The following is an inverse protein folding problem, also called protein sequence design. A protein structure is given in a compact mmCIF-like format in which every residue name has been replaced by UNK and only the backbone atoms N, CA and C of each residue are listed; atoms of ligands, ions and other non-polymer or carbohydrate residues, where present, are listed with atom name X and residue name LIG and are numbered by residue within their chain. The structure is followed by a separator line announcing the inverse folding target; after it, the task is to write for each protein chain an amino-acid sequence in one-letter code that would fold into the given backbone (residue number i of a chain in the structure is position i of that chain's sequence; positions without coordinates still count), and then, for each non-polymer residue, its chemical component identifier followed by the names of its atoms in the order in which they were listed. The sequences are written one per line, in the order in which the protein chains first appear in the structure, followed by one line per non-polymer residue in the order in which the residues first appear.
data_IF_846515966002
#
_entry.id   IF_846515966002
#
_cell.length_a   1.000
_cell.length_b   1.000
_cell.length_c   1.000
_cell.angle_alpha   90.00
_cell.angle_beta   90.00
_cell.angle_gamma   90.00
#
_symmetry.space_group_name_H-M   'P 1'
#
loop_
_entity.id
_entity.type
_entity.pdbx_description
1 polymer ?
#
# COMPACT_ATOMS: atom_id res chain seq x y z
N UNK A 1 -7.10 3.46 -33.85
CA UNK A 1 -5.98 3.13 -32.73
C UNK A 1 -5.26 4.00 -32.32
N UNK A 2 -5.65 4.23 -30.92
CA UNK A 2 -4.91 5.38 -29.97
C UNK A 2 -3.76 4.66 -29.44
N UNK A 3 -2.83 5.63 -30.56
CA UNK A 3 -0.94 5.80 -29.90
C UNK A 3 -1.57 6.81 -28.49
N UNK A 4 -1.52 6.02 -27.58
CA UNK A 4 -1.33 6.35 -26.47
C UNK A 4 0.11 6.18 -26.28
N UNK A 5 0.67 7.40 -26.48
CA UNK A 5 2.37 7.73 -25.82
C UNK A 5 2.18 6.74 -24.26
N UNK A 6 2.73 5.24 -24.79
CA UNK A 6 3.33 4.89 -23.24
C UNK A 6 4.32 5.14 -22.46
N UNK A 7 4.41 6.25 -21.93
CA UNK A 7 5.59 6.78 -20.84
C UNK A 7 5.80 5.45 -19.69
N UNK A 8 7.02 5.21 -19.75
CA UNK A 8 7.06 4.55 -18.67
C UNK A 8 6.20 4.85 -17.12
N UNK A 9 5.72 4.11 -16.78
CA UNK A 9 4.42 3.75 -15.61
C UNK A 9 5.55 3.98 -14.34
N UNK A 10 6.33 3.25 -14.29
CA UNK A 10 7.10 2.98 -12.81
C UNK A 10 7.17 3.60 -11.59
N UNK A 11 7.55 5.34 -12.29
CA UNK A 11 7.90 6.12 -11.50
C UNK A 11 6.30 6.18 -10.00
N UNK A 12 5.54 6.16 -10.91
CA UNK A 12 3.73 6.09 -10.69
C UNK A 12 3.52 5.08 -9.60
N UNK A 13 3.98 4.20 -10.04
CA UNK A 13 3.91 3.13 -8.84
C UNK A 13 4.64 2.78 -7.87
N UNK A 14 6.02 3.42 -8.10
CA UNK A 14 6.36 3.20 -7.28
C UNK A 14 6.60 4.29 -6.15
N UNK A 15 5.94 5.72 -6.04
CA UNK A 15 5.72 6.55 -5.39
C UNK A 15 5.05 6.70 -4.62
N UNK A 16 3.93 5.78 -5.49
CA UNK A 16 2.03 5.37 -4.85
C UNK A 16 2.15 4.50 -3.53
N UNK A 17 3.45 3.39 -4.04
CA UNK A 17 3.37 2.70 -3.03
C UNK A 17 4.26 3.09 -2.07
N UNK A 18 4.96 3.80 -1.90
CA UNK A 18 5.99 5.09 -0.55
C UNK A 18 4.98 5.71 0.19
N UNK A 19 4.28 6.24 -0.89
CA UNK A 19 3.23 7.30 0.33
C UNK A 19 2.21 5.86 0.80
N UNK A 20 1.65 5.02 0.36
CA UNK A 20 0.98 4.41 1.05
C UNK A 20 1.58 3.60 2.35
N UNK A 21 3.08 3.62 2.41
CA UNK A 21 3.44 3.33 3.70
C UNK A 21 4.23 4.10 4.61
N UNK A 22 4.09 5.35 3.85
CA UNK A 22 4.73 6.67 4.92
C UNK A 22 3.17 6.80 5.84
N UNK A 23 2.09 6.94 4.74
CA UNK A 23 0.73 7.08 5.04
C UNK A 23 0.21 5.94 6.42
N UNK A 24 0.39 4.60 6.11
CA UNK A 24 0.17 3.58 7.27
C UNK A 24 1.73 3.68 8.51
N UNK A 25 2.75 4.41 8.28
CA UNK A 25 3.36 4.89 9.37
C UNK A 25 2.85 6.06 10.22
N UNK A 26 2.30 6.71 9.64
CA UNK A 26 1.88 8.08 9.99
C UNK A 26 0.46 7.90 10.81
N UNK A 27 -0.37 6.98 10.21
CA UNK A 27 -1.40 6.62 11.11
C UNK A 27 -1.20 5.99 12.54
N UNK A 28 -0.21 4.96 12.41
CA UNK A 28 0.56 4.21 13.49
C UNK A 28 0.65 5.31 14.54
N UNK A 29 1.50 6.18 14.31
CA UNK A 29 2.79 6.74 14.85
C UNK A 29 1.50 7.88 15.48
N UNK A 30 0.80 8.41 15.00
CA UNK A 30 -0.84 9.47 15.12
C UNK A 30 -1.78 8.51 16.10
N UNK A 31 -1.51 6.86 16.55
CA UNK A 31 -2.49 6.37 17.48
C UNK A 31 -3.92 6.06 16.86
N UNK A 32 -4.02 6.72 15.47
CA UNK A 32 -5.18 6.18 14.27
C UNK A 32 -5.44 5.06 14.16
N UNK A 33 -5.99 5.24 15.54
CA UNK A 33 -6.43 2.99 15.65
C UNK A 33 -7.54 3.04 14.63
N UNK A 34 -8.55 3.96 13.82
CA UNK A 34 -9.58 3.80 12.84
C UNK A 34 -8.96 2.61 11.75
N UNK A 35 -9.64 1.39 11.57
CA UNK A 35 -10.01 0.81 10.80
C UNK A 35 -10.49 1.39 9.69
N UNK A 36 -9.81 2.52 8.98
CA UNK A 36 -10.09 3.68 8.41
C UNK A 36 -10.29 2.96 6.66
N UNK A 37 -11.71 2.85 6.39
CA UNK A 37 -11.60 2.37 5.19
C UNK A 37 -11.27 2.62 4.06
N UNK A 38 -11.16 4.61 4.18
CA UNK A 38 -10.27 5.35 3.26
C UNK A 38 -8.57 4.92 2.83
N UNK A 39 -7.76 4.31 4.00
CA UNK A 39 -6.83 3.75 4.12
C UNK A 39 -6.57 2.43 3.16
N UNK A 40 -7.83 1.19 3.65
CA UNK A 40 -7.98 -0.09 3.05
C UNK A 40 -7.57 0.05 1.27
N UNK A 41 -9.38 1.24 1.22
CA UNK A 41 -8.54 1.61 -0.25
C UNK A 41 -7.94 1.93 -0.90
N UNK A 42 -7.38 3.05 -0.30
CA UNK A 42 -5.91 3.22 -0.58
C UNK A 42 -4.82 2.21 -1.05
N UNK A 43 -4.65 1.32 -0.11
CA UNK A 43 -3.62 0.55 -0.32
C UNK A 43 -4.40 -1.17 -1.40
N UNK A 44 -5.15 -0.77 -1.51
CA UNK A 44 -6.04 -1.76 -2.78
C UNK A 44 -6.08 -1.47 -3.62
N UNK A 45 -6.36 -0.28 -4.20
CA UNK A 45 -6.50 1.04 -5.22
C UNK A 45 -5.17 1.06 -5.86
N UNK A 46 -4.13 1.25 -5.15
CA UNK A 46 -2.64 0.99 -5.20
C UNK A 46 -1.87 0.04 -5.70
N UNK A 47 -2.43 -1.39 -4.96
CA UNK A 47 -1.94 -2.52 -5.69
C UNK A 47 -2.28 -2.87 -6.67
N UNK A 48 -3.96 -2.64 -7.00
CA UNK A 48 -4.67 -3.18 -8.43
C UNK A 48 -3.79 -2.13 -9.48
N UNK A 49 -3.98 -0.61 -9.39
CA UNK A 49 -3.44 -0.27 -10.46
C UNK A 49 -1.67 -0.63 -10.88
N UNK A 50 -1.21 -0.48 -9.82
CA UNK A 50 0.44 -1.17 -10.10
C UNK A 50 0.05 -2.51 -10.82
N UNK A 51 -0.70 -3.32 -10.10
CA UNK A 51 -0.54 -4.74 -11.26
C UNK A 51 -1.08 -4.41 -12.55
N UNK A 52 -1.88 -3.59 -12.72
CA UNK A 52 -2.87 -3.61 -14.24
C UNK A 52 -1.72 -2.71 -14.48
N UNK A 53 -0.58 -1.46 -14.33
CA UNK A 53 0.44 -1.08 -15.04
C UNK A 53 1.41 -1.81 -15.53
N UNK A 54 2.00 -3.13 -14.17
CA UNK A 54 2.99 -4.58 -14.60
C UNK A 54 3.11 -4.85 -16.43
N UNK A 55 1.17 -5.66 -16.31
CA UNK A 55 0.64 -6.18 -17.79
C UNK A 55 0.76 -5.34 -19.01
N UNK A 56 0.34 -3.97 -18.43
CA UNK A 56 -0.02 -2.91 -19.74
C UNK A 56 1.64 -2.58 -20.16
N UNK A 57 2.50 -2.38 -19.20
CA UNK A 57 4.34 -2.07 -19.32
C UNK A 57 5.00 -3.39 -20.13
N UNK A 58 4.72 -4.32 -19.37
CA UNK A 58 4.84 -6.16 -20.40
C UNK A 58 4.81 -6.27 -21.49
N UNK A 59 3.14 -5.35 -22.23
CA UNK A 59 2.61 -5.92 -23.28
C UNK A 59 3.71 -5.29 -24.39
N UNK A 60 3.50 -3.90 -23.80
CA UNK A 60 4.35 -2.68 -24.46
C UNK A 60 6.02 -3.07 -24.85
N UNK A 61 6.54 -3.96 -23.99
CA UNK A 61 7.98 -4.44 -24.49
C UNK A 61 8.49 -3.46 -23.47
N UNK A 62 7.90 -2.90 -22.27
CA UNK A 62 8.65 -2.05 -21.68
C UNK A 62 8.98 -2.92 -20.05
N UNK A 63 10.26 -3.66 -20.41
CA UNK A 63 10.57 -4.64 -19.09
C UNK A 63 10.80 -4.26 -18.17
N UNK A 64 11.68 -2.92 -18.09
CA UNK A 64 12.75 -2.25 -16.84
C UNK A 64 10.99 -1.46 -16.07
N UNK A 65 10.44 -0.96 -16.66
CA UNK A 65 9.37 -0.49 -15.90
C UNK A 65 8.08 -1.43 -15.89
N UNK A 66 8.23 -2.40 -16.32
CA UNK A 66 7.06 -3.66 -15.75
C UNK A 66 7.90 -3.96 -14.17
N UNK A 67 9.20 -4.15 -14.60
CA UNK A 67 9.77 -4.46 -12.99
C UNK A 67 9.41 -3.62 -12.24
N UNK A 68 9.56 -2.42 -12.11
CA UNK A 68 9.53 -1.00 -11.43
C UNK A 68 8.24 -0.72 -10.77
N UNK A 69 6.76 -1.32 -11.72
CA UNK A 69 5.73 -1.24 -10.93
C UNK A 69 5.56 -2.63 -10.42
N UNK A 70 6.18 -3.92 -10.63
CA UNK A 70 5.98 -4.93 -9.74
C UNK A 70 6.62 -4.53 -8.40
N UNK A 71 7.55 -3.95 -8.32
CA UNK A 71 8.22 -2.96 -7.00
C UNK A 71 7.02 -2.04 -6.42
N UNK A 72 6.18 -1.76 -7.18
CA UNK A 72 5.09 -0.72 -6.49
C UNK A 72 4.17 -1.62 -6.26
N UNK A 73 3.42 -2.88 -6.72
CA UNK A 73 2.70 -3.82 -6.14
C UNK A 73 3.37 -4.43 -4.90
N UNK A 74 4.23 -4.65 -4.56
CA UNK A 74 5.49 -5.38 -3.61
C UNK A 74 5.17 -4.40 -2.34
N UNK A 75 5.47 -2.83 -2.80
CA UNK A 75 5.67 -1.92 -1.91
C UNK A 75 4.38 -1.78 -1.19
N UNK A 76 2.43 -1.92 -2.19
CA UNK A 76 1.50 -1.47 -1.32
C UNK A 76 1.43 -2.68 -0.91
N UNK A 77 1.83 -4.27 -1.21
CA UNK A 77 1.21 -5.50 0.04
C UNK A 77 2.30 -5.29 0.99
N UNK A 78 3.38 -4.77 1.32
CA UNK A 78 3.91 -4.83 2.67
C UNK A 78 3.57 -3.44 3.13
N UNK A 79 2.40 -2.29 2.82
CA UNK A 79 1.71 -1.14 3.67
C UNK A 79 0.51 -2.10 3.85
N UNK A 80 0.11 -2.58 3.30
CA UNK A 80 -1.22 -3.39 3.60
C UNK A 80 -0.96 -4.91 5.06
N UNK A 81 0.37 -5.05 4.73
CA UNK A 81 1.11 -6.41 6.20
C UNK A 81 1.21 -5.29 7.29
N UNK A 82 1.51 -4.16 7.50
CA UNK A 82 1.92 -3.15 8.13
C UNK A 82 0.91 -2.29 9.19
N UNK A 83 -0.04 -2.58 7.77
CA UNK A 83 -1.14 -1.61 8.46
C UNK A 83 -2.11 -2.75 9.55
N UNK A 84 -2.37 -4.23 8.72
CA UNK A 84 -2.78 -5.45 9.61
C UNK A 84 -1.88 -5.39 11.03
N UNK A 85 -0.58 -5.34 10.81
CA UNK A 85 -0.09 -6.13 12.24
C UNK A 85 0.04 -4.90 13.03
N UNK A 86 -0.08 -3.64 12.58
CA UNK A 86 -0.32 -2.48 13.78
C UNK A 86 -1.86 -2.46 14.34
N UNK A 87 -2.86 -2.76 13.69
CA UNK A 87 -4.10 -2.89 13.82
C UNK A 87 -4.16 -4.18 14.80
N UNK A 88 -3.69 -5.29 15.08
CA UNK A 88 -3.38 -6.53 16.19
C UNK A 88 -2.64 -5.48 16.76
N UNK A 89 -1.13 -5.37 16.89
CA UNK A 89 -0.67 -4.86 18.26
C UNK A 89 -1.41 -3.46 18.84
N UNK A 90 -2.68 -2.93 18.12
CA UNK A 90 -3.37 -1.93 18.76
C UNK A 90 -4.81 -2.07 19.74
N UNK A 91 -5.15 -3.78 19.08
CA UNK A 91 -5.83 -4.50 19.94
C UNK A 91 -5.21 -5.77 20.77
N UNK A 92 -4.16 -5.63 21.04
CA UNK A 92 -3.06 -6.43 21.98
C UNK A 92 -2.84 -5.29 22.82
N UNK A 93 -2.86 -4.05 22.47
CA UNK A 93 -2.52 -3.35 23.96
C UNK A 93 -3.36 -2.40 24.32
N UNK A 94 -4.66 -2.61 23.91
CA UNK A 94 -5.70 -2.31 24.12
C UNK A 94 -6.54 -3.30 25.40
N UNK A 95 -6.57 -4.54 24.97
CA UNK A 95 -6.92 -5.64 25.69
C UNK A 95 -5.74 -5.58 26.99
N UNK A 96 -4.59 -5.49 26.59
CA UNK A 96 -3.55 -5.74 27.99
C UNK A 96 -3.94 -4.24 28.95
N UNK A 97 -4.21 -3.37 28.32
CA UNK A 97 -4.19 -2.10 29.51
C UNK A 97 -5.59 -2.10 29.93
N UNK A 98 -7.01 -2.89 29.64
CA UNK A 98 -8.18 -2.91 29.93
C UNK A 98 -7.86 -3.97 31.16
N UNK A 99 -7.03 -5.30 31.00
CA UNK A 99 -7.17 -6.18 32.33
C UNK A 99 -6.07 -5.98 33.50
N UNK A 100 -5.45 -5.43 32.73
CA UNK A 100 -3.97 -3.96 34.20
C UNK A 100 -5.40 -3.01 34.94
N UNK A 101 -6.04 -2.57 34.08
CA UNK A 101 -6.96 -1.62 35.19
C UNK A 101 -7.91 -1.96 36.22
N UNK A 102 -8.39 -3.10 35.53
CA UNK A 102 -9.73 -3.69 36.07
C UNK A 102 -9.58 -4.95 37.30
N UNK A 103 -8.05 -5.71 37.09
CA UNK A 103 -7.63 -6.19 38.13
C UNK A 103 -6.36 -5.98 38.78
#
# INVERSE_FOLDING_TARGET
MKEQNAKPSWKGCIIFGIINILLVLLCTKLNIMLVSTVMMLLIIVGAAVSAKSVKEDHDAGYKLSAVGCAIGVLLNFGAGVLYVVNILMGLVNMIMKFITTVF
#
